data_IF_131714984025
#
_entry.id   IF_131714984025
#
_cell.length_a   1.000
_cell.length_b   1.000
_cell.length_c   1.000
_cell.angle_alpha   90.00
_cell.angle_beta   90.00
_cell.angle_gamma   90.00
#
_symmetry.space_group_name_H-M   'P 1'
#
loop_
_entity.id
_entity.type
_entity.pdbx_description
1 polymer ?
#
# COMPACT_ATOMS: atom_id res chain seq x y z
N UNK A 1 1.37 -72.62 -17.77
CA UNK A 1 2.32 -72.50 -17.01
C UNK A 1 2.22 -70.99 -15.67
N UNK A 2 2.19 -71.89 -14.15
CA UNK A 2 1.93 -70.74 -13.65
C UNK A 2 2.93 -70.56 -12.98
N UNK A 3 3.03 -69.06 -12.53
CA UNK A 3 4.44 -68.38 -11.89
C UNK A 3 3.56 -68.13 -10.90
N UNK A 4 3.56 -67.94 -9.67
CA UNK A 4 3.56 -67.64 -7.95
C UNK A 4 4.20 -67.23 -7.72
N UNK A 5 4.91 -65.46 -7.57
CA UNK A 5 5.51 -65.12 -6.46
C UNK A 5 5.07 -63.50 -5.61
N UNK A 6 4.62 -64.06 -4.51
CA UNK A 6 4.69 -62.76 -3.62
C UNK A 6 5.17 -61.88 -3.15
N UNK A 7 4.62 -60.80 -2.36
CA UNK A 7 5.98 -59.59 -1.37
C UNK A 7 5.50 -58.67 -1.52
N UNK A 8 4.51 -58.19 -0.42
CA UNK A 8 3.92 -56.22 -0.65
C UNK A 8 5.63 -55.67 -0.11
N UNK A 9 6.29 -54.91 -0.28
CA UNK A 9 7.13 -54.29 0.16
C UNK A 9 6.30 -53.16 0.89
N UNK A 10 6.65 -53.75 2.63
CA UNK A 10 6.44 -52.91 3.58
C UNK A 10 7.99 -52.21 3.64
N UNK A 11 7.44 -50.48 3.31
CA UNK A 11 8.20 -49.43 3.96
C UNK A 11 7.93 -49.38 5.14
N UNK A 12 8.18 -49.80 6.12
CA UNK A 12 7.72 -49.18 7.57
C UNK A 12 8.98 -48.20 7.99
N UNK A 13 8.71 -46.55 8.25
CA UNK A 13 8.56 -45.90 8.95
C UNK A 13 10.40 -45.22 9.09
N UNK A 14 10.91 -44.37 9.02
CA UNK A 14 11.09 -43.24 9.89
C UNK A 14 11.36 -42.16 9.52
N UNK A 15 11.06 -41.03 10.33
CA UNK A 15 11.27 -39.63 9.84
C UNK A 15 10.31 -38.76 9.31
N UNK A 16 9.52 -37.91 10.06
CA UNK A 16 8.71 -37.07 9.46
C UNK A 16 7.81 -36.33 10.15
N UNK A 17 7.93 -36.66 11.89
CA UNK A 17 7.38 -35.88 13.05
C UNK A 17 7.81 -34.37 12.75
N UNK A 18 7.79 -33.51 12.02
CA UNK A 18 7.92 -32.11 12.13
C UNK A 18 6.82 -31.15 12.43
N UNK A 19 6.13 -31.08 13.49
CA UNK A 19 5.45 -29.98 14.18
C UNK A 19 4.50 -29.31 12.52
N UNK A 20 3.18 -29.80 12.55
CA UNK A 20 2.16 -28.70 11.85
C UNK A 20 1.86 -27.77 12.53
N UNK A 21 3.03 -26.71 12.24
CA UNK A 21 2.71 -25.62 12.65
C UNK A 21 1.72 -24.57 12.18
N UNK A 22 0.48 -24.92 12.89
CA UNK A 22 -0.81 -24.54 12.43
C UNK A 22 -0.69 -22.34 11.96
N UNK A 23 -0.28 -22.66 10.72
CA UNK A 23 -0.05 -21.24 9.95
C UNK A 23 -1.05 -20.20 10.33
N UNK A 24 -2.51 -20.70 11.10
CA UNK A 24 -3.60 -19.88 10.97
C UNK A 24 -3.36 -19.30 12.26
N UNK A 25 -2.59 -19.56 13.40
CA UNK A 25 -2.34 -18.59 14.44
C UNK A 25 -1.92 -17.70 14.66
N UNK A 26 -0.82 -17.14 12.59
CA UNK A 26 0.35 -16.17 13.15
C UNK A 26 -0.83 -14.96 12.70
N UNK A 27 -1.64 -14.66 12.63
CA UNK A 27 -2.07 -13.44 11.78
C UNK A 27 -2.12 -12.65 12.65
N UNK A 28 -1.52 -12.17 13.86
CA UNK A 28 -1.48 -10.99 14.59
C UNK A 28 -0.12 -10.08 14.74
N UNK A 29 0.86 -11.17 13.78
CA UNK A 29 2.28 -10.95 14.28
C UNK A 29 3.14 -10.75 12.82
N UNK A 30 2.38 -9.05 12.16
CA UNK A 30 3.37 -8.60 11.20
C UNK A 30 2.74 -7.01 10.34
N UNK A 31 1.76 -6.75 11.40
CA UNK A 31 1.68 -5.59 11.36
C UNK A 31 2.60 -4.53 11.83
N UNK A 32 3.72 -4.28 11.39
CA UNK A 32 4.99 -3.97 11.79
C UNK A 32 4.51 -2.22 12.01
N UNK A 33 4.46 -1.21 12.45
CA UNK A 33 4.24 -0.14 13.00
C UNK A 33 3.60 0.58 11.99
N UNK A 34 2.44 0.29 11.38
CA UNK A 34 1.57 0.09 10.19
C UNK A 34 2.05 1.94 9.81
N UNK A 35 2.85 2.34 8.80
CA UNK A 35 3.03 3.69 8.72
C UNK A 35 1.41 4.27 8.25
N UNK A 36 1.20 5.34 9.04
CA UNK A 36 -0.32 5.44 9.16
C UNK A 36 -0.69 5.93 8.17
N UNK A 37 -1.59 5.46 6.91
CA UNK A 37 -1.93 6.48 5.97
C UNK A 37 -1.81 7.79 5.82
N UNK A 38 -1.50 8.69 4.41
CA UNK A 38 -1.60 9.75 4.91
C UNK A 38 -3.33 10.20 4.68
N UNK A 39 -3.55 11.07 5.36
CA UNK A 39 -5.25 11.71 5.72
C UNK A 39 -6.08 11.83 4.89
N UNK A 40 -5.38 11.99 3.89
CA UNK A 40 -6.28 12.37 2.03
C UNK A 40 -7.18 11.08 2.29
N UNK A 41 -5.90 10.34 1.52
CA UNK A 41 -6.47 8.65 1.57
C UNK A 41 -7.20 8.03 2.83
N UNK A 42 -7.00 8.42 4.01
CA UNK A 42 -7.84 7.67 5.21
C UNK A 42 -9.27 8.64 5.22
N UNK A 43 -9.31 9.50 5.21
CA UNK A 43 -10.34 10.05 4.71
C UNK A 43 -11.40 9.87 3.36
N UNK A 44 -10.81 9.20 2.36
CA UNK A 44 -11.43 9.08 1.38
C UNK A 44 -12.26 7.53 1.45
N UNK A 45 -11.37 6.71 2.56
CA UNK A 45 -11.90 5.43 2.63
C UNK A 45 -12.93 5.38 3.78
N UNK A 46 -13.03 6.33 4.41
CA UNK A 46 -14.20 6.46 5.77
C UNK A 46 -15.75 7.24 5.15
N UNK A 47 -15.57 7.74 3.32
CA UNK A 47 -16.60 8.26 2.78
C UNK A 47 -16.47 9.74 2.78
N UNK A 48 -15.29 10.30 3.24
CA UNK A 48 -15.03 11.88 3.16
C UNK A 48 -14.58 12.04 2.05
N UNK A 49 -14.78 12.30 0.76
CA UNK A 49 -14.16 12.70 -0.26
C UNK A 49 -13.83 14.09 -0.01
N UNK A 50 -13.06 15.25 0.08
CA UNK A 50 -12.64 16.60 -0.56
C UNK A 50 -13.06 16.89 -1.56
N UNK A 51 -13.28 18.15 -2.14
CA UNK A 51 -13.64 18.68 -2.58
C UNK A 51 -12.82 18.71 -3.91
N UNK A 52 -11.49 18.64 -3.65
CA UNK A 52 -10.47 18.28 -4.71
C UNK A 52 -10.17 17.23 -5.15
N UNK A 53 -10.70 16.20 -4.27
CA UNK A 53 -10.62 15.06 -4.47
C UNK A 53 -11.68 14.80 -5.78
N UNK A 54 -12.58 15.05 -5.18
CA UNK A 54 -14.04 14.74 -6.16
C UNK A 54 -13.50 15.35 -7.35
N UNK A 55 -13.21 16.44 -7.35
CA UNK A 55 -12.80 16.99 -9.04
C UNK A 55 -11.86 16.20 -9.76
N UNK A 56 -10.92 15.74 -8.93
CA UNK A 56 -9.50 14.73 -9.78
C UNK A 56 -9.94 13.82 -10.55
N UNK A 57 -10.96 13.26 -9.45
CA UNK A 57 -12.20 11.82 -9.54
C UNK A 57 -12.74 12.08 -10.91
N UNK A 58 -13.34 13.30 -10.96
CA UNK A 58 -14.30 13.29 -12.19
C UNK A 58 -13.52 13.90 -13.32
N UNK A 59 -12.73 14.42 -13.54
CA UNK A 59 -11.59 14.67 -14.30
C UNK A 59 -10.62 13.70 -14.70
N UNK A 60 -10.47 12.22 -13.91
CA UNK A 60 -10.56 11.09 -14.33
C UNK A 60 -11.31 10.19 -15.02
N UNK A 61 -12.43 10.59 -14.80
CA UNK A 61 -13.91 9.77 -15.07
C UNK A 61 -13.98 10.04 -17.16
N UNK A 62 -13.68 11.44 -16.62
CA UNK A 62 -14.07 11.52 -18.39
C UNK A 62 -13.33 11.55 -18.79
N UNK A 63 -11.85 11.57 -18.82
CA UNK A 63 -10.58 11.11 -19.52
C UNK A 63 -10.54 9.57 -20.26
N UNK A 64 -11.59 8.70 -19.15
CA UNK A 64 -11.93 7.68 -19.64
C UNK A 64 -12.50 7.45 -20.54
N UNK A 65 -13.73 8.49 -20.27
CA UNK A 65 -15.07 7.91 -20.95
C UNK A 65 -14.60 8.99 -22.31
N UNK A 66 -13.96 9.74 -22.45
CA UNK A 66 -13.20 10.33 -24.00
C UNK A 66 -12.35 9.43 -24.76
N UNK A 67 -11.25 8.42 -24.08
CA UNK A 67 -10.08 8.07 -24.60
C UNK A 67 -10.76 6.54 -25.08
N UNK A 68 -11.59 6.07 -24.39
CA UNK A 68 -12.40 4.57 -24.16
C UNK A 68 -11.53 3.54 -23.84
N UNK A 69 -10.52 4.27 -22.70
CA UNK A 69 -9.33 3.39 -22.23
C UNK A 69 -9.49 3.44 -20.60
N UNK A 70 -9.86 2.45 -19.77
CA UNK A 70 -10.04 1.98 -18.76
C UNK A 70 -9.45 2.39 -17.62
N UNK A 71 -7.89 2.58 -18.22
CA UNK A 71 -6.87 2.75 -17.30
C UNK A 71 -5.73 3.45 -18.17
N UNK A 72 -5.48 4.91 -17.34
CA UNK A 72 -4.43 6.12 -18.04
C UNK A 72 -3.32 5.38 -17.43
N UNK A 73 -2.33 6.24 -18.61
CA UNK A 73 -0.87 6.02 -18.19
C UNK A 73 -0.52 7.19 -17.04
N UNK A 74 0.52 7.04 -16.73
CA UNK A 74 1.21 7.83 -15.53
C UNK A 74 1.26 9.80 -16.05
N UNK A 75 1.86 9.65 -17.19
CA UNK A 75 1.69 10.54 -18.24
C UNK A 75 0.43 11.51 -18.34
N UNK A 76 -0.70 10.58 -18.99
CA UNK A 76 -2.36 11.05 -19.03
C UNK A 76 -2.45 11.40 -17.36
N UNK A 77 -2.10 11.10 -16.34
CA UNK A 77 -2.69 11.02 -15.34
C UNK A 77 -2.09 12.56 -15.14
N UNK A 78 -0.46 12.87 -15.41
CA UNK A 78 0.23 14.12 -15.79
C UNK A 78 -0.76 15.05 -16.35
N UNK A 79 -0.46 15.00 -17.26
CA UNK A 79 -1.79 15.91 -17.90
C UNK A 79 -2.92 16.49 -17.53
N UNK A 80 -3.63 15.27 -17.17
CA UNK A 80 -4.79 15.37 -16.46
C UNK A 80 -4.91 16.37 -15.07
N UNK A 81 -3.83 16.31 -14.28
CA UNK A 81 -3.59 17.01 -13.45
C UNK A 81 -2.84 18.85 -13.59
N UNK A 82 -2.24 18.65 -14.73
CA UNK A 82 -1.90 20.20 -14.98
C UNK A 82 -3.24 20.66 -15.78
N UNK A 83 -4.35 19.83 -16.23
CA UNK A 83 -5.41 20.88 -16.76
C UNK A 83 -6.37 21.26 -15.53
N UNK A 84 -6.45 20.18 -14.68
CA UNK A 84 -7.06 20.67 -13.29
C UNK A 84 -6.09 22.18 -12.74
N UNK A 85 -5.11 22.51 -13.41
CA UNK A 85 -4.96 23.79 -13.00
C UNK A 85 -3.69 23.66 -11.83
N UNK A 86 -3.54 22.39 -11.40
CA UNK A 86 -2.64 22.00 -10.56
C UNK A 86 -1.18 22.69 -10.69
N UNK A 87 -0.50 23.90 -9.34
CA UNK A 87 1.02 23.84 -9.91
C UNK A 87 1.51 23.84 -8.42
N UNK A 88 2.93 23.18 -9.01
CA UNK A 88 3.88 23.46 -7.68
C UNK A 88 4.47 24.62 -7.09
N UNK A 89 4.02 24.57 -6.08
CA UNK A 89 4.18 26.15 -5.32
C UNK A 89 5.15 25.60 -4.26
N UNK A 90 5.52 24.54 -3.77
CA UNK A 90 6.36 24.24 -2.50
C UNK A 90 7.00 23.33 -2.97
N UNK A 91 8.29 22.65 -2.00
CA UNK A 91 9.65 22.39 -1.88
C UNK A 91 8.77 20.61 -2.25
N UNK A 92 9.55 20.08 -2.21
CA UNK A 92 9.19 18.69 -2.58
C UNK A 92 9.49 17.88 -1.08
N UNK A 93 8.55 17.45 -0.73
CA UNK A 93 8.36 17.07 1.02
C UNK A 93 9.53 15.66 0.56
N UNK A 94 9.92 15.18 2.01
CA UNK A 94 10.41 14.37 2.12
C UNK A 94 10.08 13.35 2.10
N UNK A 95 8.55 12.83 2.16
CA UNK A 95 8.08 11.70 1.65
C UNK A 95 5.91 11.90 1.59
N UNK A 96 5.60 11.18 1.07
CA UNK A 96 3.93 11.49 0.27
C UNK A 96 3.27 11.61 1.63
N UNK A 97 3.44 11.12 2.64
CA UNK A 97 2.53 10.76 4.02
C UNK A 97 3.59 12.10 5.11
N UNK A 98 4.22 13.31 4.52
CA UNK A 98 4.93 14.06 5.11
C UNK A 98 4.66 15.02 4.58
N UNK A 99 3.94 16.60 5.41
CA UNK A 99 4.13 17.89 4.97
C UNK A 99 5.62 18.46 4.64
N UNK A 100 5.48 19.01 3.21
CA UNK A 100 6.03 19.96 2.88
C UNK A 100 6.06 21.22 3.07
N UNK A 101 6.78 21.29 4.42
CA UNK A 101 6.83 23.04 5.67
C UNK A 101 6.04 22.68 6.74
N UNK A 102 7.15 22.69 7.25
CA UNK A 102 7.20 23.22 9.23
C UNK A 102 6.72 21.49 10.08
N UNK A 103 7.64 21.04 10.77
CA UNK A 103 7.94 21.21 11.90
C UNK A 103 9.49 20.89 12.49
N UNK A 104 10.20 21.43 12.48
CA UNK A 104 11.42 21.66 13.33
C UNK A 104 12.15 22.83 13.40
N UNK A 105 11.38 23.72 14.03
CA UNK A 105 11.85 24.79 14.55
C UNK A 105 11.04 24.92 15.90
N UNK A 106 11.89 25.25 16.64
CA UNK A 106 11.67 24.97 18.59
C UNK A 106 11.45 24.07 19.52
N UNK A 107 12.64 23.57 19.95
CA UNK A 107 12.25 23.08 20.63
C UNK A 107 14.41 22.85 21.04
N UNK A 108 15.23 23.37 20.33
CA UNK A 108 16.91 23.08 20.46
C UNK A 108 17.15 24.47 21.23
N UNK A 109 16.71 25.49 21.12
CA UNK A 109 17.32 26.83 21.57
C UNK A 109 17.03 27.19 22.85
N UNK A 110 15.83 26.30 23.73
CA UNK A 110 15.99 26.93 25.22
C UNK A 110 16.38 25.85 26.38
N UNK A 111 16.87 24.79 25.88
CA UNK A 111 18.22 24.70 26.67
C UNK A 111 19.74 25.02 27.53
N UNK A 112 19.97 26.19 26.26
CA UNK A 112 21.72 26.18 26.53
C UNK A 112 21.70 27.88 27.12
N UNK A 113 20.35 28.32 27.89
CA UNK A 113 20.56 29.62 28.43
C UNK A 113 19.93 29.53 29.58
N UNK A 114 20.85 28.39 30.81
CA UNK A 114 20.67 28.88 32.03
C UNK A 114 22.00 28.01 32.83
#
# INVERSE_FOLDING_TARGET
>A
MAETQAGPERREDRNGRRAAVDRRSGMDRRRGPGRRRGEVRRAAEEGEISGELLEFIMAIDEYKRINERPFPTWSEVFEIVQYLGYRRVAEQAAHINTASGSEVLDSADAAMAD
#
